data_IF_318411518293
#
_entry.id   IF_318411518293
#
_cell.length_a   1.000
_cell.length_b   1.000
_cell.length_c   1.000
_cell.angle_alpha   90.00
_cell.angle_beta   90.00
_cell.angle_gamma   90.00
#
_symmetry.space_group_name_H-M   'P 1'
#
loop_
_entity.id
_entity.type
_entity.pdbx_description
1 polymer ?
#
# COMPACT_ATOMS: atom_id res chain seq x y z
N UNK A 1 -5.98 -3.22 8.06
CA UNK A 1 -5.45 -3.65 6.77
C UNK A 1 -5.98 -2.79 5.71
N UNK A 2 -5.71 -1.95 4.87
CA UNK A 2 -6.54 -1.56 3.60
C UNK A 2 -6.80 -3.24 2.77
N UNK A 3 -7.75 -3.49 2.40
CA UNK A 3 -7.75 -4.85 1.90
C UNK A 3 -8.93 -4.33 0.38
N UNK A 4 -7.82 -4.80 -0.95
CA UNK A 4 -8.26 -4.40 -1.96
C UNK A 4 -9.25 -5.82 -2.49
N UNK A 5 -10.26 -5.28 -3.26
CA UNK A 5 -11.11 -6.18 -3.94
C UNK A 5 -11.17 -5.26 -5.28
N UNK A 6 -11.85 -6.20 -6.26
CA UNK A 6 -12.30 -5.66 -7.57
C UNK A 6 -14.37 -5.42 -7.20
N UNK A 7 -14.61 -4.93 -7.26
CA UNK A 7 -16.07 -4.59 -7.39
C UNK A 7 -16.77 -4.99 -8.68
N UNK A 8 -17.85 -5.65 -8.46
CA UNK A 8 -18.89 -6.23 -9.95
C UNK A 8 -19.30 -4.33 -10.58
N UNK A 9 -18.48 -4.93 -11.65
CA UNK A 9 -18.26 -3.40 -12.94
C UNK A 9 -17.49 -2.55 -12.57
N UNK A 10 -17.00 -2.92 -11.16
CA UNK A 10 -15.59 -1.75 -10.89
C UNK A 10 -14.50 -1.56 -11.67
N UNK A 11 -14.33 -0.19 -12.40
CA UNK A 11 -13.01 0.22 -13.33
C UNK A 11 -12.37 0.18 -12.50
N UNK A 12 -12.28 0.22 -11.02
CA UNK A 12 -11.17 0.46 -10.30
C UNK A 12 -10.99 -0.29 -8.90
N UNK A 13 -9.50 -0.76 -8.45
CA UNK A 13 -9.78 -1.19 -7.29
C UNK A 13 -10.14 -0.04 -6.08
N UNK A 14 -11.00 -1.08 -5.43
CA UNK A 14 -11.90 -0.80 -3.86
C UNK A 14 -11.04 -1.44 -3.10
N UNK A 15 -11.16 -0.59 -1.60
CA UNK A 15 -10.73 -0.82 -0.47
C UNK A 15 -12.22 -0.99 0.57
N UNK A 16 -12.27 -2.12 1.12
CA UNK A 16 -13.75 -2.51 1.47
C UNK A 16 -13.35 -2.68 3.51
N UNK A 17 -12.15 -2.10 3.81
CA UNK A 17 -12.01 -1.85 5.09
C UNK A 17 -11.94 -0.11 5.20
N UNK A 18 -12.85 -0.03 6.76
CA UNK A 18 -13.26 0.96 7.21
C UNK A 18 -11.96 1.30 7.91
N UNK A 19 -11.47 2.34 7.88
CA UNK A 19 -10.21 2.92 8.90
C UNK A 19 -10.99 2.67 10.26
N UNK A 20 -9.94 2.72 11.27
CA UNK A 20 -10.16 2.14 12.62
C UNK A 20 -10.94 4.33 13.25
N UNK A 21 -11.98 4.01 13.73
CA UNK A 21 -12.67 5.04 14.22
C UNK A 21 -11.91 5.96 14.97
N UNK A 22 -11.30 7.14 14.39
CA UNK A 22 -10.41 8.23 15.55
C UNK A 22 -10.91 8.85 16.26
N UNK A 23 -10.60 8.37 17.45
CA UNK A 23 -11.59 9.57 18.56
C UNK A 23 -10.66 10.58 18.52
N UNK A 24 -11.10 11.74 19.24
CA UNK A 24 -11.45 12.99 19.56
C UNK A 24 -10.05 12.69 20.91
N UNK A 25 -9.04 13.32 20.80
CA UNK A 25 -7.77 13.35 22.40
C UNK A 25 -8.16 14.62 22.48
N UNK A 26 -8.65 15.44 23.77
CA UNK A 26 -9.03 16.81 24.07
C UNK A 26 -7.58 17.42 24.73
N UNK A 27 -6.72 16.24 25.56
CA UNK A 27 -5.70 16.66 25.77
C UNK A 27 -4.44 17.45 24.81
N UNK A 28 -4.21 16.81 24.19
CA UNK A 28 -3.81 16.94 22.64
C UNK A 28 -4.77 18.35 21.64
N UNK A 29 -5.71 18.21 21.86
CA UNK A 29 -6.32 19.33 20.70
C UNK A 29 -6.83 18.67 19.50
N UNK A 30 -6.83 17.00 19.56
CA UNK A 30 -6.81 16.66 18.43
C UNK A 30 -8.84 15.88 18.46
N UNK A 31 -9.38 16.64 17.04
CA UNK A 31 -10.71 16.28 17.10
C UNK A 31 -11.08 14.79 16.38
N UNK A 32 -12.34 14.25 16.91
CA UNK A 32 -12.32 13.11 16.22
C UNK A 32 -12.61 13.21 14.46
N UNK A 33 -11.90 12.04 13.86
CA UNK A 33 -12.50 12.17 12.27
C UNK A 33 -13.72 11.57 12.06
N UNK A 34 -14.09 12.19 11.67
CA UNK A 34 -15.23 11.38 10.99
C UNK A 34 -14.86 10.72 9.38
N UNK A 35 -15.51 9.51 9.61
CA UNK A 35 -15.16 8.93 8.29
C UNK A 35 -16.34 8.23 7.52
N UNK A 36 -16.59 8.41 6.34
CA UNK A 36 -17.62 7.25 5.87
C UNK A 36 -17.54 5.77 6.06
N UNK A 37 -18.34 5.26 6.75
CA UNK A 37 -18.23 3.64 7.23
C UNK A 37 -18.76 2.76 6.35
N UNK A 38 -17.86 2.07 5.58
CA UNK A 38 -18.21 1.08 4.68
C UNK A 38 -18.19 -0.29 5.93
N UNK A 39 -19.16 -0.61 6.24
CA UNK A 39 -19.62 -1.73 7.07
C UNK A 39 -18.87 -2.50 7.99
N UNK A 40 -18.80 -2.92 9.19
CA UNK A 40 -17.75 -3.53 10.14
C UNK A 40 -16.85 -4.20 9.27
N UNK A 41 -15.80 -4.46 9.07
CA UNK A 41 -14.94 -5.50 8.52
C UNK A 41 -13.68 -5.64 10.22
N UNK A 42 -13.79 -6.30 10.97
CA UNK A 42 -12.57 -6.46 12.13
C UNK A 42 -11.65 -7.40 11.44
N UNK A 43 -10.52 -5.97 11.35
CA UNK A 43 -9.25 -5.74 10.76
C UNK A 43 -8.17 -7.29 12.04
N UNK A 44 -8.34 -8.23 11.69
CA UNK A 44 -7.41 -9.10 12.14
C UNK A 44 -6.17 -9.14 12.30
N UNK A 45 -5.26 -7.97 13.43
CA UNK A 45 -3.72 -8.63 13.14
C UNK A 45 -3.48 -9.81 13.69
N UNK A 46 -2.87 -10.18 12.72
CA UNK A 46 -1.88 -11.67 13.49
C UNK A 46 -0.42 -11.61 12.91
N UNK A 47 0.27 -11.55 13.82
CA UNK A 47 1.67 -11.83 14.22
C UNK A 47 1.97 -13.50 13.36
N UNK A 48 2.86 -13.33 11.96
CA UNK A 48 3.40 -14.63 12.20
C UNK A 48 4.88 -14.34 12.36
N UNK A 49 5.45 -15.06 13.44
CA UNK A 49 7.09 -14.62 13.37
C UNK A 49 7.65 -16.06 12.48
N UNK A 50 7.83 -15.49 11.21
CA UNK A 50 8.58 -16.26 10.38
C UNK A 50 10.50 -15.71 10.97
N UNK A 51 10.69 -16.48 11.97
CA UNK A 51 11.64 -15.85 13.27
C UNK A 51 12.96 -16.05 12.50
N UNK A 52 13.18 -16.81 11.18
CA UNK A 52 14.38 -17.10 10.49
C UNK A 52 14.61 -15.84 9.39
N UNK A 53 15.63 -15.17 9.46
CA UNK A 53 16.14 -14.14 8.55
C UNK A 53 15.16 -13.09 8.66
N UNK A 54 15.09 -12.48 10.00
CA UNK A 54 14.86 -11.02 9.94
C UNK A 54 16.76 -10.77 9.91
N UNK A 55 16.93 -10.61 8.67
CA UNK A 55 18.32 -9.81 7.85
C UNK A 55 17.69 -8.19 8.46
N UNK A 56 19.36 -7.59 7.98
CA UNK A 56 19.72 -6.19 8.58
C UNK A 56 18.18 -5.17 7.71
N UNK A 57 17.37 -5.71 7.47
CA UNK A 57 16.56 -4.85 6.97
C UNK A 57 16.30 -3.22 7.87
N UNK A 58 16.64 -2.28 7.10
CA UNK A 58 16.11 -0.97 8.10
C UNK A 58 14.51 -0.50 7.57
N UNK A 59 14.09 0.51 8.49
CA UNK A 59 12.47 1.06 8.08
C UNK A 59 12.91 1.69 6.56
N UNK A 60 11.68 1.48 6.15
CA UNK A 60 11.87 2.60 4.68
C UNK A 60 12.06 3.63 4.62
N UNK A 61 11.29 4.49 5.75
CA UNK A 61 11.21 5.88 6.07
C UNK A 61 12.00 6.49 6.50
N UNK A 62 12.71 6.03 7.70
CA UNK A 62 13.55 6.37 8.50
C UNK A 62 14.89 6.02 8.68
N UNK A 63 14.97 4.63 7.97
CA UNK A 63 16.70 4.03 7.51
C UNK A 63 17.00 3.43 8.75
N UNK A 64 16.24 3.25 10.18
CA UNK A 64 16.12 3.10 10.80
C UNK A 64 16.26 1.09 11.50
N UNK A 65 17.38 0.68 11.20
CA UNK A 65 16.80 -0.40 11.94
C UNK A 65 16.32 -1.29 13.52
N UNK A 66 15.48 -1.34 13.43
CA UNK A 66 14.87 -2.02 14.50
C UNK A 66 14.45 -3.60 14.50
N UNK A 67 13.84 -4.00 16.05
CA UNK A 67 13.47 -5.38 15.89
C UNK A 67 11.90 -5.06 16.21
N UNK A 68 11.27 -3.92 15.90
CA UNK A 68 9.84 -3.64 15.91
C UNK A 68 9.02 -3.49 14.69
N UNK A 69 10.38 -3.53 13.73
CA UNK A 69 9.25 -2.89 12.27
C UNK A 69 8.34 -4.41 11.52
N UNK A 70 7.53 -3.75 11.40
CA UNK A 70 6.22 -4.23 10.68
C UNK A 70 6.32 -4.54 9.30
N UNK A 71 5.68 -5.38 8.40
CA UNK A 71 5.54 -5.32 7.18
C UNK A 71 4.31 -5.13 6.74
N UNK A 72 4.10 -3.58 5.98
CA UNK A 72 3.52 -3.12 5.42
C UNK A 72 3.31 -3.69 4.15
N UNK A 73 2.32 -4.50 3.39
CA UNK A 73 1.99 -4.12 1.82
C UNK A 73 1.45 -2.77 1.58
N UNK A 74 1.31 -2.62 0.20
CA UNK A 74 1.01 -1.41 -0.98
C UNK A 74 -0.41 -1.74 -0.83
N UNK A 75 -0.27 -3.37 -1.74
CA UNK A 75 -1.67 -3.98 -1.69
C UNK A 75 -1.68 -4.73 -0.77
N UNK A 76 -3.04 -5.20 -0.62
CA UNK A 76 -2.99 -6.70 0.28
C UNK A 76 -4.63 -6.88 -0.18
N UNK A 77 -5.19 -8.11 -0.31
CA UNK A 77 -6.18 -8.62 -0.48
C UNK A 77 -6.65 -9.17 0.62
N UNK A 78 -7.90 -9.56 0.87
CA UNK A 78 -8.90 -10.43 2.35
C UNK A 78 -7.92 -11.61 2.37
N UNK A 79 -7.04 -11.46 3.59
CA UNK A 79 -6.10 -13.31 3.68
C UNK A 79 -6.81 -14.64 3.72
N UNK A 80 -7.94 -13.81 4.07
CA UNK A 80 -9.10 -15.52 4.22
C UNK A 80 -9.99 -15.43 3.03
N UNK A 81 -9.19 -14.78 1.82
CA UNK A 81 -10.38 -15.01 0.77
C UNK A 81 -9.53 -15.59 -0.65
N UNK A 82 -8.95 -16.51 -0.31
CA UNK A 82 -8.05 -17.13 -1.24
C UNK A 82 -8.25 -16.45 -3.17
N UNK A 83 -9.75 -16.99 -3.54
CA UNK A 83 -9.94 -16.02 -4.88
C UNK A 83 -10.41 -15.01 -4.59
N UNK A 84 -10.76 -13.94 -4.39
CA UNK A 84 -9.78 -12.03 -3.57
C UNK A 84 -8.58 -12.01 -3.58
N UNK A 85 -7.53 -12.81 -3.53
CA UNK A 85 -6.11 -12.65 -3.59
C UNK A 85 -5.83 -13.12 -5.30
N UNK A 86 -6.22 -13.92 -5.62
CA UNK A 86 -6.19 -14.44 -6.76
C UNK A 86 -6.58 -13.89 -7.59
N UNK A 87 -7.80 -13.01 -7.87
CA UNK A 87 -8.33 -12.19 -8.68
C UNK A 87 -7.52 -11.06 -8.65
N UNK A 88 -7.02 -10.44 -8.12
CA UNK A 88 -6.67 -9.08 -7.88
C UNK A 88 -4.96 -9.18 -8.50
N UNK A 89 -4.21 -10.45 -7.97
CA UNK A 89 -2.89 -10.77 -8.37
C UNK A 89 -3.18 -10.83 -9.74
N UNK A 90 -4.28 -11.95 -10.54
CA UNK A 90 -4.70 -11.52 -11.72
C UNK A 90 -4.93 -10.28 -12.58
N UNK A 91 -5.82 -9.39 -11.95
CA UNK A 91 -6.23 -8.08 -12.54
C UNK A 91 -4.63 -7.10 -12.67
N UNK A 92 -4.03 -7.15 -11.54
CA UNK A 92 -2.98 -6.68 -11.76
C UNK A 92 -1.75 -6.90 -12.73
N UNK A 93 -1.91 -8.34 -12.99
CA UNK A 93 -1.03 -9.00 -14.26
C UNK A 93 -1.28 -8.90 -15.44
N UNK A 94 -2.69 -8.61 -15.74
CA UNK A 94 -3.22 -8.43 -17.10
C UNK A 94 -3.35 -6.81 -17.51
N UNK A 95 -3.07 -6.10 -16.47
CA UNK A 95 -2.69 -4.65 -16.44
C UNK A 95 -1.97 -4.21 -16.82
N UNK A 96 -1.10 -5.25 -16.80
CA UNK A 96 0.79 -5.37 -17.30
C UNK A 96 1.25 -4.26 -15.84
N UNK A 97 0.78 -3.98 -14.69
CA UNK A 97 0.71 -3.10 -13.41
C UNK A 97 1.76 -4.18 -12.68
N UNK A 98 2.22 -4.83 -12.84
CA UNK A 98 3.35 -6.13 -12.27
C UNK A 98 4.02 -7.23 -13.14
N UNK A 99 4.97 -7.63 -12.21
CA UNK A 99 6.00 -8.25 -13.44
C UNK A 99 5.26 -9.81 -13.08
N UNK A 100 5.43 -11.02 -14.43
CA UNK A 100 5.16 -12.10 -14.46
C UNK A 100 5.44 -12.99 -13.18
N UNK A 101 4.39 -13.50 -12.76
CA UNK A 101 4.49 -14.43 -11.32
C UNK A 101 4.30 -13.61 -9.97
N UNK A 102 4.35 -12.50 -10.16
CA UNK A 102 4.04 -11.35 -8.96
C UNK A 102 2.70 -12.08 -7.88
N UNK A 103 3.13 -11.92 -7.05
CA UNK A 103 1.50 -12.39 -5.78
C UNK A 103 1.80 -11.04 -4.81
N UNK A 104 1.41 -11.47 -3.72
CA UNK A 104 0.76 -10.04 -2.88
C UNK A 104 1.95 -10.24 -2.09
N UNK A 105 2.74 -11.40 -1.99
CA UNK A 105 3.73 -11.82 -0.87
C UNK A 105 5.40 -11.29 -1.64
N UNK A 106 5.47 -11.01 -2.73
CA UNK A 106 6.46 -10.62 -3.33
C UNK A 106 6.87 -9.19 -2.62
N UNK A 107 8.67 -9.09 -2.57
CA UNK A 107 8.83 -8.36 -1.86
C UNK A 107 8.72 -6.80 -2.86
N UNK A 108 8.38 -6.75 -3.68
CA UNK A 108 8.02 -5.34 -4.26
C UNK A 108 6.70 -5.12 -4.22
N UNK A 109 6.07 -5.31 -3.17
CA UNK A 109 4.75 -4.77 -2.62
C UNK A 109 5.09 -4.65 -1.12
N UNK A 110 6.04 -4.92 -0.61
CA UNK A 110 6.33 -5.10 0.82
C UNK A 110 7.54 -4.57 1.15
N UNK A 111 7.04 -3.40 2.38
CA UNK A 111 8.35 -2.42 2.78
C UNK A 111 7.81 -3.04 4.86
N UNK A 112 9.08 -2.73 5.26
CA UNK A 112 9.15 -2.54 6.54
C UNK A 112 9.02 -1.13 6.88
N UNK A 113 8.58 -1.07 7.84
CA UNK A 113 7.91 0.10 8.39
C UNK A 113 8.32 -0.33 10.51
N UNK A 114 8.59 1.11 10.85
CA UNK A 114 8.58 1.02 12.69
C UNK A 114 6.63 0.86 12.86
N UNK A 115 6.45 0.54 13.95
CA UNK A 115 5.25 0.21 14.50
C UNK A 115 3.99 1.69 14.21
N UNK A 116 4.87 2.19 14.44
CA UNK A 116 3.85 3.61 14.78
C UNK A 116 3.52 4.26 13.42
N UNK A 117 4.96 4.42 12.63
CA UNK A 117 4.09 4.26 10.93
C UNK A 117 3.33 3.48 10.11
N UNK A 118 3.38 2.25 10.46
CA UNK A 118 2.77 1.22 9.68
C UNK A 118 1.45 1.24 10.20
N UNK A 119 1.20 1.42 12.13
CA UNK A 119 -0.08 1.83 12.26
C UNK A 119 -0.88 2.93 11.99
N UNK A 120 -0.09 4.16 11.43
CA UNK A 120 -0.33 5.30 10.95
C UNK A 120 -0.93 5.19 9.99
N UNK A 121 -0.06 4.61 8.71
CA UNK A 121 -0.53 4.08 7.34
C UNK A 121 -1.68 3.24 7.29
N UNK A 122 -1.33 2.26 7.35
CA UNK A 122 -2.35 0.34 7.14
C UNK A 122 -3.61 1.13 7.69
N UNK A 123 -3.62 1.46 8.97
CA UNK A 123 -5.06 1.48 9.82
C UNK A 123 -5.62 3.14 10.17
N UNK A 124 -4.74 4.09 9.97
CA UNK A 124 -5.62 4.93 10.25
C UNK A 124 -5.24 5.90 9.25
N UNK A 125 -4.13 5.79 7.82
CA UNK A 125 -4.41 6.35 6.59
C UNK A 125 -4.11 8.09 7.02
N UNK A 126 -3.34 7.92 7.95
CA UNK A 126 -2.73 9.59 8.21
C UNK A 126 -1.63 10.23 7.46
N UNK A 127 -0.97 8.79 6.50
CA UNK A 127 -0.38 9.31 5.42
C UNK A 127 -0.24 8.57 4.30
N UNK A 128 0.51 9.06 3.34
CA UNK A 128 0.50 8.34 2.42
C UNK A 128 1.76 7.80 1.82
N UNK A 129 2.22 7.03 1.04
CA UNK A 129 3.94 7.25 0.51
C UNK A 129 3.21 7.32 -1.22
N UNK A 130 4.36 8.28 -1.92
CA UNK A 130 3.96 8.55 -3.32
C UNK A 130 5.36 8.52 -4.23
N UNK A 131 5.70 8.85 -5.55
CA UNK A 131 6.45 8.59 -5.78
C UNK A 131 6.87 10.25 -5.90
N UNK A 132 8.33 10.44 -6.00
CA UNK A 132 8.69 11.91 -6.30
C UNK A 132 8.05 12.62 -7.48
N UNK A 133 8.20 13.97 -7.47
CA UNK A 133 7.58 14.82 -8.56
C UNK A 133 8.65 14.42 -9.93
N UNK A 134 10.12 14.14 -10.10
CA UNK A 134 10.27 13.75 -10.94
C UNK A 134 9.97 12.35 -11.49
N UNK A 135 9.92 11.56 -10.47
CA UNK A 135 9.61 10.01 -10.90
C UNK A 135 8.27 9.72 -11.41
N UNK A 136 6.97 10.74 -10.77
CA UNK A 136 5.89 11.11 -11.12
C UNK A 136 5.51 10.93 -12.41
N UNK A 137 6.31 12.19 -13.38
CA UNK A 137 6.19 12.91 -14.32
C UNK A 137 7.06 11.82 -15.49
N UNK A 138 8.02 11.02 -14.76
CA UNK A 138 8.89 9.98 -16.02
C UNK A 138 7.71 8.92 -16.14
N UNK A 139 7.36 8.25 -14.64
CA UNK A 139 6.20 7.05 -14.70
C UNK A 139 4.75 7.50 -15.74
N UNK A 140 4.29 9.07 -15.49
CA UNK A 140 3.44 9.38 -16.41
C UNK A 140 3.50 9.05 -18.03
N UNK A 141 4.88 10.04 -18.62
CA UNK A 141 5.47 9.54 -19.97
C UNK A 141 5.48 8.38 -20.45
N UNK A 142 6.07 7.23 -19.52
CA UNK A 142 6.03 5.66 -19.65
C UNK A 142 4.65 5.19 -19.82
N UNK A 143 3.85 4.96 -18.90
CA UNK A 143 2.42 4.39 -19.08
C UNK A 143 1.78 5.46 -20.38
N UNK A 144 1.67 6.85 -20.48
CA UNK A 144 0.82 7.21 -21.70
C UNK A 144 1.63 6.34 -23.26
N UNK A 145 2.99 6.43 -23.08
CA UNK A 145 3.58 5.69 -24.18
C UNK A 145 2.91 4.67 -24.03
N UNK A 146 2.40 3.31 -23.27
CA UNK A 146 1.98 2.18 -23.34
C UNK A 146 0.88 2.04 -23.69
N UNK A 147 0.44 3.43 -23.00
CA UNK A 147 -0.86 3.02 -23.56
C UNK A 147 -1.81 3.78 -24.77
N UNK A 148 -0.58 4.49 -25.33
CA UNK A 148 -0.89 4.63 -26.88
C UNK A 148 -0.51 3.20 -27.71
N UNK A 149 0.62 2.36 -27.23
CA UNK A 149 0.30 1.26 -28.07
C UNK A 149 -0.40 0.49 -27.82
N UNK A 150 -0.88 0.04 -27.10
CA UNK A 150 -2.46 -0.74 -26.75
C UNK A 150 -3.35 -0.39 -27.32
N UNK A 151 -3.52 1.05 -27.92
CA UNK A 151 -4.97 1.50 -28.41
C UNK A 151 -4.71 1.42 -30.02
N UNK A 152 -3.42 1.55 -30.43
CA UNK A 152 -3.20 1.80 -31.68
C UNK A 152 -2.96 -0.31 -32.05
N UNK A 153 -2.06 -1.12 -31.62
CA UNK A 153 -1.84 -2.06 -32.15
C UNK A 153 -2.08 -3.66 -30.68
N UNK A 154 -3.09 -3.04 -29.84
CA UNK A 154 -3.84 -3.86 -29.12
C UNK A 154 -2.79 -4.51 -28.27
N UNK A 155 -1.42 -3.99 -28.55
CA UNK A 155 -0.64 -4.83 -27.75
C UNK A 155 -0.42 -4.25 -25.89
N UNK A 156 -0.78 -5.63 -25.28
CA UNK A 156 -0.58 -5.24 -23.55
C UNK A 156 0.71 -4.53 -23.21
N UNK A 157 0.56 -3.60 -22.14
CA UNK A 157 1.71 -2.96 -21.73
C UNK A 157 2.77 -4.44 -21.29
N UNK A 158 3.81 -3.30 -21.60
CA UNK A 158 4.78 -4.26 -21.13
C UNK A 158 5.88 -3.26 -20.47
N UNK A 159 6.53 -3.46 -18.99
CA UNK A 159 7.22 -2.32 -18.61
C UNK A 159 8.03 -3.17 -18.17
N UNK A 160 9.23 -2.76 -18.48
CA UNK A 160 10.78 -3.24 -17.69
C UNK A 160 11.22 -2.77 -16.41
N UNK A 161 10.83 -3.56 -15.43
CA UNK A 161 10.84 -3.38 -13.94
C UNK A 161 12.29 -3.27 -13.48
N UNK A 162 13.59 -3.98 -14.15
CA UNK A 162 14.60 -3.56 -13.78
C UNK A 162 15.69 -2.76 -14.40
N UNK A 163 14.86 -1.68 -14.87
CA UNK A 163 15.63 -0.29 -15.46
C UNK A 163 14.36 1.01 -14.75
N UNK A 164 15.32 2.31 -15.11
CA UNK A 164 15.01 3.43 -14.90
C UNK A 164 13.33 3.83 -15.21
N UNK A 165 12.61 4.11 -15.00
CA UNK A 165 11.82 4.85 -13.94
C UNK A 165 12.20 3.87 -12.81
N UNK A 166 11.62 2.89 -12.90
CA UNK A 166 10.91 1.39 -12.29
C UNK A 166 12.47 1.09 -11.29
N UNK A 167 13.11 0.63 -11.30
CA UNK A 167 14.10 0.70 -10.74
C UNK A 167 14.88 1.35 -9.59
N UNK A 168 14.92 2.23 -9.83
CA UNK A 168 15.59 3.95 -9.20
C UNK A 168 14.39 4.71 -8.81
N UNK A 169 13.28 4.24 -8.69
CA UNK A 169 12.18 5.30 -7.95
C UNK A 169 12.25 5.53 -6.56
N UNK A 170 12.21 7.26 -6.79
CA UNK A 170 12.00 8.26 -5.50
C UNK A 170 11.27 8.20 -4.68
N UNK A 171 10.62 7.82 -3.38
CA UNK A 171 9.49 7.89 -2.60
C UNK A 171 9.42 9.71 -1.74
N UNK A 172 8.14 9.70 -1.67
CA UNK A 172 8.00 10.73 -0.55
C UNK A 172 6.88 10.27 0.07
N UNK A 173 6.48 10.98 1.48
CA UNK A 173 5.88 10.69 2.10
C UNK A 173 5.31 11.95 2.51
N UNK A 174 3.52 12.19 2.38
CA UNK A 174 2.63 13.22 2.42
C UNK A 174 1.37 12.90 3.25
N UNK A 175 1.73 14.04 4.68
CA UNK A 175 1.06 13.83 5.75
C UNK A 175 -0.50 14.18 4.95
N UNK A 176 -1.32 13.39 5.46
CA UNK A 176 -3.01 13.75 5.39
C UNK A 176 -3.78 14.16 6.86
N UNK A 177 -3.40 13.63 7.71
CA UNK A 177 -3.39 14.11 8.91
C UNK A 177 -2.30 14.52 9.83
N UNK A 178 -1.59 15.34 9.80
CA UNK A 178 -0.07 15.92 10.17
C UNK A 178 -0.18 16.19 11.68
N UNK A 179 -1.10 16.70 12.07
CA UNK A 179 -1.42 16.95 13.57
C UNK A 179 -1.69 15.32 14.15
N UNK A 180 -2.20 14.90 13.82
CA UNK A 180 -2.97 13.19 14.47
C UNK A 180 -1.81 12.44 14.58
N UNK A 181 -0.52 12.68 13.96
CA UNK A 181 0.57 11.91 13.11
C UNK A 181 1.49 11.98 14.21
N UNK A 182 1.93 13.07 14.62
CA UNK A 182 2.84 14.00 15.16
C UNK A 182 2.13 15.11 16.03
N UNK A 183 1.41 14.37 17.37
CA UNK A 183 0.77 15.73 18.29
C UNK A 183 1.63 16.50 18.84
N UNK A 184 1.56 17.81 19.42
CA UNK A 184 2.11 18.49 20.15
C UNK A 184 3.61 18.31 20.03
N UNK A 185 4.11 18.57 18.67
CA UNK A 185 5.03 18.94 17.87
C UNK A 185 5.75 17.67 18.38
N UNK A 186 5.65 16.77 18.22
CA UNK A 186 6.33 15.13 18.04
C UNK A 186 7.26 15.37 17.06
N UNK A 187 8.38 14.93 16.83
CA UNK A 187 9.24 14.67 15.68
C UNK A 187 9.33 13.52 15.19
N UNK A 188 9.80 12.98 14.19
CA UNK A 188 10.42 11.79 13.25
C UNK A 188 11.63 12.08 12.90
N UNK A 189 12.39 10.96 13.31
CA UNK A 189 13.95 10.64 12.94
C UNK A 189 14.20 9.98 11.37
N UNK A 190 15.01 10.95 10.66
CA UNK A 190 15.22 9.92 9.02
C UNK A 190 16.87 9.76 9.46
N UNK A 191 17.12 8.71 9.15
CA UNK A 191 18.41 8.32 9.10
C UNK A 191 19.17 8.28 8.04
N UNK A 192 20.08 8.80 7.59
CA UNK A 192 21.33 8.58 6.03
C UNK A 192 22.47 7.97 6.48
N UNK A 193 23.07 7.13 5.95
CA UNK A 193 24.12 6.32 5.64
C UNK A 193 25.45 7.31 5.79
N UNK A 194 26.04 7.72 6.28
CA UNK A 194 27.14 8.81 6.09
C UNK A 194 28.39 7.89 6.36
N UNK A 195 29.22 7.93 5.25
CA UNK A 195 30.36 7.10 5.45
C UNK A 195 31.76 8.03 5.71
N UNK A 196 32.08 8.22 6.39
CA UNK A 196 33.34 8.59 7.51
C UNK A 196 34.63 8.65 6.46
N UNK A 197 35.50 9.68 6.97
CA UNK A 197 36.88 9.80 5.90
C UNK A 197 37.62 8.43 6.25
N UNK A 198 37.68 7.71 7.61
CA UNK A 198 38.02 6.04 7.77
C UNK A 198 36.92 5.37 7.31
N UNK A 199 36.28 5.52 6.02
CA UNK A 199 35.55 4.14 5.57
C UNK A 199 34.26 3.98 7.30
N UNK A 200 34.35 4.43 7.82
CA UNK A 200 33.21 4.25 9.08
C UNK A 200 31.78 4.56 8.50
N UNK A 201 30.90 3.47 8.49
CA UNK A 201 29.41 3.76 8.24
C UNK A 201 28.71 4.36 9.55
N UNK A 202 28.37 5.37 9.10
CA UNK A 202 27.40 6.06 10.49
C UNK A 202 26.38 6.60 9.82
N UNK A 203 24.83 5.93 11.04
CA UNK A 203 23.96 6.82 10.54
C UNK A 203 23.58 8.09 11.11
N UNK A 204 23.60 9.07 10.59
CA UNK A 204 23.46 10.30 11.37
C UNK A 204 21.47 10.86 11.32
N UNK A 205 20.99 10.72 11.85
CA UNK A 205 19.98 11.09 12.19
C UNK A 205 19.48 12.33 12.03
N UNK A 206 18.39 12.79 11.49
CA UNK A 206 17.90 14.45 11.26
C UNK A 206 16.00 13.87 11.67
N UNK A 207 15.74 15.35 12.67
CA UNK A 207 14.51 15.52 12.90
C UNK A 207 13.55 16.15 12.29
N UNK A 208 12.55 15.61 12.01
CA UNK A 208 11.63 16.23 11.33
C UNK A 208 10.25 16.62 12.27
N UNK A 209 9.51 17.66 12.03
CA UNK A 209 8.42 18.38 12.45
C UNK A 209 7.69 18.67 12.03
N UNK A 210 6.21 19.08 11.70
CA UNK A 210 5.26 19.72 11.02
C UNK A 210 5.21 20.69 11.85
N UNK A 211 5.89 21.40 10.30
CA UNK A 211 5.53 23.22 10.13
C UNK A 211 4.08 23.78 10.45
N UNK A 212 4.25 24.69 10.04
CA UNK A 212 3.30 25.71 10.58
C UNK A 212 1.99 25.66 8.60
N UNK A 213 2.98 25.21 7.84
CA UNK A 213 2.00 24.92 6.60
C UNK A 213 1.75 23.42 6.34
N UNK A 214 1.71 22.78 7.80
CA UNK A 214 1.49 21.10 7.91
C UNK A 214 2.12 20.24 7.36
N UNK A 215 3.10 20.79 6.58
CA UNK A 215 4.67 19.67 5.64
C UNK A 215 5.39 19.46 7.08
N UNK A 216 5.87 18.01 6.48
CA UNK A 216 7.15 17.73 7.56
C UNK A 216 8.18 18.22 7.42
N UNK A 217 9.00 19.32 8.20
CA UNK A 217 10.60 20.05 7.75
C UNK A 217 11.66 19.59 8.80
N UNK A 218 12.35 20.03 8.86
CA UNK A 218 13.85 20.28 9.71
C UNK A 218 13.22 21.55 10.65
N UNK A 219 12.45 22.08 10.62
CA UNK A 219 11.94 23.26 11.84
C UNK A 219 10.42 23.96 11.24
N UNK A 220 9.72 24.80 12.41
CA UNK A 220 8.47 25.17 12.49
C UNK A 220 8.42 25.98 11.03
N UNK A 221 9.66 26.59 10.26
CA UNK A 221 9.43 27.46 9.55
C UNK A 221 9.02 26.95 8.36
N UNK A 222 7.18 27.55 7.38
CA UNK A 222 7.33 26.66 5.93
C UNK A 222 8.34 27.25 5.06
N UNK A 223 9.55 27.55 5.26
CA UNK A 223 10.89 28.01 4.50
C UNK A 223 12.02 26.95 5.03
N UNK A 224 11.87 26.11 6.21
CA UNK A 224 12.62 25.02 6.41
C UNK A 224 12.78 24.13 5.03
N UNK A 225 14.38 23.60 5.16
CA UNK A 225 14.30 22.19 4.18
C UNK A 225 12.27 21.28 4.72
N UNK A 226 12.27 20.39 3.78
CA UNK A 226 11.20 19.34 3.20
C UNK A 226 11.57 17.52 3.82
N UNK A 227 10.62 17.07 4.49
CA UNK A 227 11.48 15.85 4.69
C UNK A 227 11.80 15.14 3.48
N UNK A 228 13.10 14.67 2.83
CA UNK A 228 13.59 14.44 1.42
C UNK A 228 12.85 13.67 0.83
N UNK A 229 12.78 12.97 -0.24
CA UNK A 229 12.69 12.00 -1.15
C UNK A 229 13.75 10.92 -0.48
N UNK A 230 13.20 9.68 -1.17
CA UNK A 230 14.23 8.55 -1.05
C UNK A 230 13.61 7.53 -1.43
N UNK A 231 15.16 7.11 -1.66
CA UNK A 231 15.37 5.43 -2.62
C UNK A 231 15.04 4.71 -1.37
N UNK A 232 14.61 3.36 -2.74
CA UNK A 232 14.62 1.92 -1.39
C UNK A 232 16.01 1.26 -1.78
N UNK A 233 17.16 1.17 -1.31
CA UNK A 233 18.25 0.69 -1.51
C UNK A 233 17.76 -0.97 -1.31
N UNK A 234 17.31 -1.73 -2.02
CA UNK A 234 17.14 -3.30 -1.81
C UNK A 234 18.07 -3.70 -3.08
N UNK A 235 18.75 -4.90 -2.69
CA UNK A 235 20.20 -5.27 -4.38
C UNK A 235 19.60 -6.27 -4.67
N UNK A 236 18.27 -6.81 -4.85
CA UNK A 236 17.30 -7.68 -5.49
C UNK A 236 15.86 -7.55 -5.50
N UNK A 237 15.11 -6.79 -5.08
CA UNK A 237 14.07 -6.25 -5.32
C UNK A 237 13.50 -4.77 -4.76
N UNK A 238 13.31 -4.36 -5.84
CA UNK A 238 12.95 -3.11 -6.16
C UNK A 238 11.00 -3.10 -5.86
N UNK A 239 10.80 -2.19 -4.97
CA UNK A 239 9.76 -1.22 -4.80
C UNK A 239 9.03 -1.41 -6.17
N UNK A 240 7.68 -1.76 -6.87
CA UNK A 240 6.84 -1.74 -7.32
C UNK A 240 6.09 -0.41 -6.94
N UNK A 241 6.63 1.13 -8.06
CA UNK A 241 5.66 2.61 -7.58
C UNK A 241 4.54 2.28 -8.19
N UNK A 242 4.14 1.58 -8.78
CA UNK A 242 2.49 1.43 -9.05
C UNK A 242 1.95 0.84 -8.47
N UNK A 243 2.58 -0.17 -7.48
CA UNK A 243 1.71 -0.55 -6.07
C UNK A 243 1.33 0.50 -5.11
N UNK A 244 2.66 1.40 -5.21
CA UNK A 244 2.52 2.81 -3.93
C UNK A 244 1.38 3.46 -4.65
N UNK A 245 1.51 3.77 -5.67
CA UNK A 245 0.68 4.90 -6.54
C UNK A 245 -0.85 4.46 -6.23
N UNK A 246 -1.30 3.22 -6.92
CA UNK A 246 -2.51 2.71 -6.57
C UNK A 246 -2.68 2.89 -5.03
N UNK A 247 -2.33 2.53 -4.26
CA UNK A 247 -2.40 2.41 -2.91
C UNK A 247 -2.64 3.94 -2.40
N UNK A 248 -1.76 5.06 -2.84
CA UNK A 248 -1.78 6.43 -2.36
C UNK A 248 -3.01 6.68 -2.93
N UNK A 249 -3.64 6.30 -4.32
CA UNK A 249 -5.16 6.74 -4.77
C UNK A 249 -5.77 6.85 -3.88
N UNK A 250 -5.77 5.29 -3.27
CA UNK A 250 -7.47 4.93 -2.70
C UNK A 250 -7.65 5.97 -1.35
N UNK A 251 -6.50 5.95 -0.86
CA UNK A 251 -6.28 6.77 0.62
C UNK A 251 -6.35 8.55 0.26
N UNK A 252 -6.16 8.80 -0.80
CA UNK A 252 -6.20 10.34 -1.51
C UNK A 252 -7.93 10.51 -2.11
N UNK A 253 -8.88 9.37 -2.46
CA UNK A 253 -9.97 9.33 -2.96
C UNK A 253 -10.46 9.52 -1.46
N UNK A 254 -10.42 8.57 -0.47
CA UNK A 254 -10.99 8.59 0.88
C UNK A 254 -10.99 10.24 1.50
N UNK A 255 -9.71 10.79 1.48
CA UNK A 255 -9.18 11.80 1.99
C UNK A 255 -10.16 12.92 1.50
N UNK A 256 -9.88 13.08 -0.12
CA UNK A 256 -10.76 14.22 -0.51
C UNK A 256 -11.93 14.09 -0.28
N UNK A 257 -12.81 12.73 0.32
CA UNK A 257 -14.05 12.81 0.53
C UNK A 257 -14.64 13.42 2.04
N UNK A 258 -13.94 13.22 3.09
CA UNK A 258 -13.61 14.02 4.48
C UNK A 258 -13.97 15.49 4.38
N UNK A 259 -14.02 16.23 3.42
CA UNK A 259 -14.42 17.77 3.48
C UNK A 259 -12.79 18.72 3.07
N UNK A 260 -13.17 19.78 3.77
CA UNK A 260 -11.75 20.69 3.23
C UNK A 260 -10.46 20.75 3.67
N UNK A 261 -10.34 19.55 4.32
CA UNK A 261 -8.88 19.45 4.47
C UNK A 261 -7.34 19.50 3.93
N UNK A 262 -8.10 18.75 2.50
CA UNK A 262 -7.37 19.09 1.26
C UNK A 262 -6.84 20.46 0.91
N UNK A 263 -8.04 21.21 0.94
CA UNK A 263 -7.00 22.85 0.83
C UNK A 263 -6.46 23.27 1.96
N UNK A 264 -6.59 22.35 3.12
CA UNK A 264 -5.34 22.67 4.33
C UNK A 264 -4.21 22.59 4.19
N UNK A 265 -3.52 21.65 3.23
CA UNK A 265 -2.19 21.25 2.84
C UNK A 265 -1.65 22.05 2.19
N UNK A 266 -0.17 22.11 2.45
CA UNK A 266 0.74 22.99 1.55
C UNK A 266 0.77 22.82 0.02
N UNK A 267 0.86 23.76 -0.72
CA UNK A 267 1.15 23.03 -2.08
C UNK A 267 1.80 22.44 -2.67
N UNK A 268 2.88 22.15 -2.14
CA UNK A 268 3.74 20.94 -2.33
C UNK A 268 2.67 19.52 -2.52
N UNK A 269 2.29 18.87 -1.03
CA UNK A 269 1.84 18.13 -1.28
C UNK A 269 0.77 18.18 -1.93
N UNK A 270 -0.41 19.20 -2.47
CA UNK A 270 -1.02 19.25 -3.63
C UNK A 270 -0.96 18.74 -4.86
N UNK A 271 0.33 19.77 -4.95
CA UNK A 271 0.62 18.68 -6.45
C UNK A 271 1.04 17.77 -6.35
N UNK A 272 2.28 16.84 -5.39
CA UNK A 272 1.80 15.85 -5.54
C UNK A 272 0.93 14.51 -4.98
N UNK A 273 -0.05 14.97 -4.59
CA UNK A 273 -1.58 14.28 -4.75
C UNK A 273 -1.88 14.52 -6.49
N UNK A 274 -1.95 15.45 -6.90
CA UNK A 274 -2.29 15.89 -8.33
C UNK A 274 -1.90 14.89 -8.96
N UNK A 275 -0.65 14.97 -9.19
CA UNK A 275 -0.07 13.73 -10.09
C UNK A 275 0.10 12.67 -9.81
N UNK A 276 0.21 12.25 -8.55
CA UNK A 276 -0.23 11.15 -8.20
C UNK A 276 -1.51 9.86 -8.27
N UNK A 277 -2.75 11.45 -8.42
CA UNK A 277 -4.13 10.78 -9.04
C UNK A 277 -3.76 10.73 -10.47
N UNK A 278 -2.99 11.70 -11.12
CA UNK A 278 -3.15 11.44 -12.33
C UNK A 278 -2.44 10.27 -13.17
N UNK A 279 -1.50 10.01 -12.93
CA UNK A 279 -0.65 8.60 -12.99
C UNK A 279 -1.54 7.02 -12.31
N UNK A 280 -2.58 7.79 -11.12
CA UNK A 280 -3.28 6.24 -10.78
C UNK A 280 -4.67 6.20 -12.17
N UNK A 281 -4.69 7.30 -12.89
CA UNK A 281 -5.99 7.29 -14.05
C UNK A 281 -5.04 6.92 -15.26
N UNK A 282 -3.91 7.32 -15.93
CA UNK A 282 -3.42 6.65 -16.13
C UNK A 282 -2.97 5.13 -16.61
N UNK A 283 -3.03 4.34 -15.15
CA UNK A 283 -2.81 3.16 -14.89
C UNK A 283 -4.12 2.37 -14.95
N UNK A 284 -5.41 3.27 -14.80
CA UNK A 284 -7.06 2.73 -14.69
C UNK A 284 -7.38 2.91 -16.52
N UNK A 285 -6.17 2.77 -17.17
CA UNK A 285 -6.91 3.31 -19.05
C UNK A 285 -8.16 2.24 -19.06
N UNK A 286 -8.90 2.67 -19.34
CA UNK A 286 -10.38 2.03 -19.50
C UNK A 286 -10.58 0.17 -20.59
N UNK A 287 -9.79 0.89 -21.80
CA UNK A 287 -9.75 -0.41 -22.34
C UNK A 287 -8.81 -1.16 -21.93
N UNK A 288 -7.64 -1.25 -20.71
CA UNK A 288 -7.47 -2.53 -20.59
C UNK A 288 -7.75 -3.02 -19.26
N UNK A 289 -8.36 -1.82 -18.56
CA UNK A 289 -9.09 -2.30 -17.31
C UNK A 289 -10.28 -3.77 -17.55
N UNK A 290 -10.81 -2.85 -18.67
CA UNK A 290 -12.45 -3.47 -19.37
C UNK A 290 -11.85 -4.90 -20.03
N UNK A 291 -10.36 -5.31 -20.11
CA UNK A 291 -10.02 -6.39 -20.69
C UNK A 291 -9.88 -7.31 -19.96
N UNK A 292 -8.99 -6.46 -18.23
CA UNK A 292 -9.03 -7.32 -17.50
C UNK A 292 -10.32 -7.92 -16.43
N UNK A 293 -11.16 -7.00 -16.50
CA UNK A 293 -12.36 -7.60 -15.95
C UNK A 293 -13.12 -8.80 -16.18
N UNK A 294 -12.98 -8.95 -17.97
CA UNK A 294 -13.63 -9.65 -19.05
C UNK A 294 -13.36 -10.63 -18.69
N UNK A 295 -11.59 -10.60 -18.59
CA UNK A 295 -10.74 -12.31 -19.22
C UNK A 295 -10.83 -12.87 -17.53
N UNK A 296 -11.20 -12.45 -16.54
CA UNK A 296 -11.18 -13.04 -15.11
C UNK A 296 -12.75 -13.37 -14.99
N UNK A 297 -13.84 -12.40 -15.49
CA UNK A 297 -15.25 -13.08 -15.37
C UNK A 297 -15.24 -14.61 -16.03
N UNK A 298 -14.31 -14.41 -17.55
CA UNK A 298 -14.40 -15.69 -18.41
C UNK A 298 -13.56 -16.62 -17.85
N UNK A 299 -12.44 -16.64 -16.76
CA UNK A 299 -11.87 -17.83 -15.90
C UNK A 299 -12.51 -18.48 -15.26
N UNK A 300 -13.31 -17.23 -14.44
CA UNK A 300 -14.60 -17.75 -12.97
C UNK A 300 -15.70 -19.11 -13.76
N UNK A 301 -16.27 -18.43 -14.83
CA UNK A 301 -17.16 -18.76 -15.66
C UNK A 301 -16.93 -20.54 -15.98
N UNK A 302 -15.34 -20.53 -16.92
CA UNK A 302 -14.90 -21.73 -17.03
C UNK A 302 -14.53 -22.78 -15.47
N UNK A 303 -13.88 -22.26 -14.63
CA UNK A 303 -13.47 -22.88 -13.46
C UNK A 303 -15.09 -23.55 -12.63
N UNK A 304 -16.26 -23.26 -12.51
CA UNK A 304 -17.71 -23.15 -12.33
C UNK A 304 -18.22 -24.81 -12.96
N UNK A 305 -17.52 -24.78 -14.19
CA UNK A 305 -18.58 -25.81 -14.56
C UNK A 305 -18.09 -27.12 -14.52
N UNK A 306 -16.69 -27.35 -13.97
CA UNK A 306 -16.46 -28.94 -13.42
C UNK A 306 -16.68 -29.18 -12.36
N UNK A 307 -17.49 -28.93 -11.53
CA UNK A 307 -18.31 -29.32 -9.91
C UNK A 307 -19.41 -30.38 -10.25
N UNK A 308 -19.61 -30.54 -11.11
CA UNK A 308 -20.75 -31.74 -11.02
C UNK A 308 -20.40 -33.21 -11.39
N UNK A 309 -19.85 -34.19 -10.34
CA UNK A 309 -19.59 -35.54 -10.31
C UNK A 309 -18.86 -36.31 -9.55
N UNK A 310 -18.89 -37.08 -8.43
CA UNK A 310 -18.91 -37.91 -7.63
C UNK A 310 -19.50 -37.72 -6.34
N UNK A 311 -20.62 -38.71 -6.40
CA UNK A 311 -21.89 -39.04 -5.40
C UNK A 311 -20.87 -39.70 -4.55
N UNK A 312 -20.38 -39.81 -3.75
CA UNK A 312 -19.71 -40.76 -2.74
C UNK A 312 -21.10 -41.31 -2.42
N UNK A 313 -21.35 -43.02 -2.33
CA UNK A 313 -22.62 -43.71 -1.80
C UNK A 313 -22.45 -43.24 -0.12
N UNK A 314 -23.74 -43.01 -0.06
CA UNK A 314 -24.06 -43.06 1.52
C UNK A 314 -24.07 -44.17 1.77
N UNK A 315 -22.72 -44.14 3.18
CA UNK A 315 -22.50 -45.58 3.76
C UNK A 315 -23.52 -45.36 5.48
N UNK A 316 -24.60 -46.46 5.20
CA UNK A 316 -25.39 -46.54 6.36
C UNK A 316 -24.90 -46.78 7.43
N UNK A 317 -25.10 -46.64 8.80
CA UNK A 317 -25.53 -47.22 9.96
C UNK A 317 -24.19 -48.41 10.52
N UNK A 318 -23.18 -48.38 11.40
CA UNK A 318 -24.05 -48.90 12.64
C UNK A 318 -23.42 -48.58 14.15
N UNK A 319 -24.34 -48.24 14.64
CA UNK A 319 -24.03 -47.85 16.38
C UNK A 319 -23.37 -49.10 16.91
N UNK A 320 -22.39 -48.66 18.28
CA UNK A 320 -22.57 -49.32 18.87
C UNK A 320 -21.52 -48.62 19.88
N UNK A 321 -22.74 -48.43 21.12
CA UNK A 321 -22.42 -47.87 22.64
C UNK A 321 -21.41 -48.35 23.36
N UNK A 322 -20.88 -47.64 24.12
CA UNK A 322 -19.95 -48.23 24.77
C UNK A 322 -19.25 -46.88 26.12
N UNK A 323 -20.32 -47.41 27.35
CA UNK A 323 -20.31 -46.86 28.06
C UNK A 323 -19.25 -47.29 29.11
N UNK A 324 -18.50 -46.29 29.79
CA UNK A 324 -17.58 -47.16 30.68
C UNK A 324 -16.95 -46.06 31.20
N UNK A 325 -17.51 -45.86 33.10
CA UNK A 325 -17.23 -45.03 33.88
C UNK A 325 -15.87 -45.36 34.79
N UNK A 326 -15.01 -44.69 35.09
CA UNK A 326 -14.06 -44.72 36.38
C UNK A 326 -13.30 -43.91 35.90
N UNK A 327 -13.03 -43.11 37.17
CA UNK A 327 -12.98 -42.86 38.56
C UNK A 327 -11.44 -42.43 39.27
N UNK A 328 -10.57 -41.88 38.93
CA UNK A 328 -9.65 -41.66 40.29
C UNK A 328 -8.46 -40.75 39.86
#
# INVERSE_FOLDING_TARGET
MATFRMTEGGVRLSTTFAYKKVKAIPDLGLHALQRDHSSDAAGTQTDQPDSEERTNESCFVTKRPCYTLERAHFINAVKKRSDEKTKVEGYLSICGIVPDRFNLNSPSNIVPLDRTLHHSFDQLGFLIFTCSENTLSTLADLVESENEKYDKLGISRCFDFNNAPLSDAEFEMVLLHPNHLLPKGSTIAMHTLHRSADNTERLIGKLYMIAKDGALREGLDPTSPRFPAFCHTRTENHINPFLVILNAEIAIRRFKRSGDYFNSLCTEYKDLITQTMHLADLLYHPPIVDHAVKTLHLADQAGGAGGTGDGAPEGENEDEDGSGTNAS
#
